data_IF_477265116638
#
_entry.id   IF_477265116638
#
_cell.length_a   1.000
_cell.length_b   1.000
_cell.length_c   1.000
_cell.angle_alpha   90.00
_cell.angle_beta   90.00
_cell.angle_gamma   90.00
#
_symmetry.space_group_name_H-M   'P 1'
#
loop_
_entity.id
_entity.type
_entity.pdbx_description
1 polymer ?
#
# COMPACT_ATOMS: atom_id res chain seq x y z
N UNK A 1 8.88 17.23 -15.36
CA UNK A 1 8.06 16.91 -14.65
C UNK A 1 6.70 17.68 -14.98
N UNK A 2 6.22 18.50 -14.59
CA UNK A 2 4.99 19.38 -15.38
C UNK A 2 4.58 19.06 -16.73
N UNK A 3 5.45 19.72 -17.59
CA UNK A 3 5.60 19.50 -19.41
C UNK A 3 4.93 18.27 -19.90
N UNK A 4 5.63 17.12 -19.07
CA UNK A 4 5.23 15.94 -19.94
C UNK A 4 4.05 15.33 -19.27
N UNK A 5 3.18 15.52 -17.79
CA UNK A 5 2.42 15.20 -17.65
C UNK A 5 1.54 16.46 -18.42
N UNK A 6 1.06 17.50 -18.37
CA UNK A 6 0.52 18.02 -19.98
C UNK A 6 -0.05 17.84 -20.71
N UNK A 7 1.90 17.37 -21.57
CA UNK A 7 1.22 16.68 -22.64
C UNK A 7 0.49 15.18 -22.60
N UNK A 8 1.06 14.51 -21.76
CA UNK A 8 -0.01 13.49 -21.70
C UNK A 8 -1.61 13.04 -21.42
N UNK A 9 -1.75 14.24 -20.47
CA UNK A 9 -3.30 14.22 -20.37
C UNK A 9 -3.78 15.33 -21.17
N UNK A 10 -2.96 15.82 -22.36
CA UNK A 10 -3.43 17.27 -22.95
C UNK A 10 -3.70 18.76 -22.33
N UNK A 11 -3.71 18.54 -20.93
CA UNK A 11 -4.00 19.81 -20.12
C UNK A 11 -2.71 20.71 -20.35
N UNK A 12 -3.04 22.19 -20.75
CA UNK A 12 -2.32 23.47 -20.89
C UNK A 12 -1.32 23.30 -19.44
N UNK A 13 0.43 23.74 -19.67
CA UNK A 13 0.48 24.20 -18.11
C UNK A 13 -0.13 25.24 -17.40
N UNK A 14 -0.02 26.61 -18.37
CA UNK A 14 -1.23 27.20 -17.49
C UNK A 14 -1.98 26.97 -16.23
N UNK A 15 -3.09 25.66 -16.79
CA UNK A 15 -4.24 24.83 -16.00
C UNK A 15 -3.20 24.23 -14.89
N UNK A 16 -2.41 23.65 -15.14
CA UNK A 16 -1.82 22.71 -13.89
C UNK A 16 -1.37 24.26 -13.18
N UNK A 17 -1.06 25.32 -13.29
CA UNK A 17 -0.43 26.12 -12.13
C UNK A 17 -1.44 26.64 -11.52
N UNK A 18 -2.77 27.22 -12.17
CA UNK A 18 -3.96 27.53 -11.83
C UNK A 18 -4.55 26.38 -10.79
N UNK A 19 -4.78 25.32 -10.95
CA UNK A 19 -5.45 24.08 -10.04
C UNK A 19 -4.66 23.95 -9.42
N UNK A 20 -2.77 24.04 -8.85
CA UNK A 20 -2.24 23.99 -7.80
C UNK A 20 -2.43 25.04 -6.82
N UNK A 21 -2.31 26.58 -7.94
CA UNK A 21 -3.16 27.71 -6.77
C UNK A 21 -4.48 27.26 -6.01
N UNK A 22 -5.35 27.27 -6.77
CA UNK A 22 -6.39 26.77 -6.12
C UNK A 22 -6.90 25.70 -5.22
N UNK A 23 -5.88 24.46 -5.21
CA UNK A 23 -5.84 23.64 -4.11
C UNK A 23 -5.36 23.98 -3.01
N UNK A 24 -3.86 24.98 -3.02
CA UNK A 24 -3.55 25.78 -2.15
C UNK A 24 -4.06 26.65 -1.15
N UNK A 25 -5.55 27.23 -2.13
CA UNK A 25 -6.43 28.16 -1.36
C UNK A 25 -7.53 27.19 -0.48
N UNK A 26 -8.23 26.07 -1.35
CA UNK A 26 -8.73 25.30 -0.78
C UNK A 26 -8.37 24.38 0.65
N UNK A 27 -7.43 24.89 1.24
CA UNK A 27 -6.37 24.56 2.62
C UNK A 27 -7.08 24.31 4.06
N UNK A 28 -8.65 25.08 3.44
CA UNK A 28 -9.13 25.08 4.61
C UNK A 28 -9.84 23.66 5.10
N UNK A 29 -10.19 22.84 4.43
CA UNK A 29 -10.78 21.53 4.22
C UNK A 29 -8.95 20.44 3.77
N UNK A 30 -9.37 19.29 4.06
CA UNK A 30 -7.59 18.78 4.29
C UNK A 30 -7.47 17.56 3.23
N UNK A 31 -7.51 18.43 2.18
CA UNK A 31 -7.23 17.65 0.68
C UNK A 31 -6.64 17.24 0.32
N UNK A 32 -4.94 17.29 0.42
CA UNK A 32 -3.69 16.28 0.27
C UNK A 32 -2.72 16.84 0.73
N UNK A 33 -2.93 15.78 1.91
CA UNK A 33 -1.28 15.88 2.52
C UNK A 33 0.02 14.92 1.70
N UNK A 34 0.59 15.25 2.29
CA UNK A 34 2.29 14.45 2.24
C UNK A 34 2.54 13.35 2.22
N UNK A 35 2.00 12.21 1.35
CA UNK A 35 2.81 10.74 1.77
C UNK A 35 4.12 10.90 2.03
N UNK A 36 4.42 10.87 3.35
CA UNK A 36 5.64 10.19 4.10
C UNK A 36 5.90 8.93 3.63
N UNK A 37 7.03 8.77 2.30
CA UNK A 37 7.81 7.47 2.43
C UNK A 37 8.36 7.28 3.37
N UNK A 38 7.80 6.58 4.07
CA UNK A 38 8.82 5.60 5.05
C UNK A 38 9.43 4.74 4.64
N UNK A 39 10.68 4.33 4.78
CA UNK A 39 12.09 3.55 4.09
C UNK A 39 11.82 2.50 4.90
N UNK A 40 10.51 1.49 4.71
CA UNK A 40 10.38 0.34 5.21
C UNK A 40 12.05 -0.45 4.93
N UNK A 41 12.72 -0.51 5.13
CA UNK A 41 13.61 -1.41 5.13
C UNK A 41 13.10 -2.82 5.08
N UNK A 42 13.15 -3.03 4.13
CA UNK A 42 12.54 -4.57 3.13
C UNK A 42 12.70 -5.99 4.57
N UNK A 43 11.66 -5.23 5.48
CA UNK A 43 11.37 -6.72 5.89
C UNK A 43 10.53 -7.26 5.09
N UNK A 44 11.22 -8.45 4.25
CA UNK A 44 10.17 -9.34 2.72
C UNK A 44 9.14 -9.23 2.94
N UNK A 45 8.27 -8.33 2.96
CA UNK A 45 6.69 -9.03 2.75
C UNK A 45 6.55 -9.97 1.67
N UNK A 46 6.85 -11.02 1.99
CA UNK A 46 6.25 -11.98 1.29
C UNK A 46 5.13 -11.79 1.11
N UNK A 47 4.55 -11.81 0.39
CA UNK A 47 2.92 -11.70 0.50
C UNK A 47 2.44 -13.46 0.62
N UNK A 48 1.94 -13.25 2.13
CA UNK A 48 1.45 -14.68 2.04
C UNK A 48 0.88 -15.65 1.43
N UNK A 49 1.02 -16.94 0.83
CA UNK A 49 0.42 -17.64 -0.07
C UNK A 49 -1.14 -18.03 0.50
N UNK A 50 -1.31 -17.99 1.64
CA UNK A 50 -2.21 -18.22 2.59
C UNK A 50 -2.70 -17.84 3.46
N UNK A 51 -3.55 -17.89 3.65
CA UNK A 51 -4.15 -17.03 5.44
C UNK A 51 -5.48 -17.98 6.16
N UNK A 52 -5.26 -18.79 7.25
CA UNK A 52 -5.83 -19.74 7.82
C UNK A 52 -6.52 -18.60 9.27
N UNK A 53 -7.97 -18.70 9.25
CA UNK A 53 -8.29 -17.96 10.38
C UNK A 53 -8.97 -19.24 11.16
N UNK A 54 -8.60 -19.39 11.91
CA UNK A 54 -8.57 -20.29 13.59
C UNK A 54 -10.21 -20.07 14.69
N UNK A 55 -11.14 -20.70 14.93
CA UNK A 55 -12.17 -20.13 16.02
C UNK A 55 -11.99 -19.85 17.13
N UNK A 56 -10.69 -19.67 17.75
CA UNK A 56 -9.64 -19.38 18.57
C UNK A 56 -9.77 -17.65 18.15
N UNK A 57 -9.98 -16.88 17.16
CA UNK A 57 -9.12 -15.77 17.08
C UNK A 57 -7.88 -15.97 16.44
N UNK A 58 -7.33 -17.16 16.36
CA UNK A 58 -5.49 -17.08 15.92
C UNK A 58 -5.89 -16.95 14.66
N UNK A 59 -5.07 -16.19 13.49
CA UNK A 59 -4.68 -15.90 12.28
C UNK A 59 -3.24 -16.46 11.97
N UNK A 60 -3.44 -17.32 11.46
CA UNK A 60 -1.73 -17.87 10.44
C UNK A 60 -1.67 -17.66 8.86
N UNK A 61 -0.08 -16.80 8.74
CA UNK A 61 0.11 -16.85 7.66
C UNK A 61 1.01 -17.76 7.34
N UNK A 62 0.50 -18.17 5.99
CA UNK A 62 1.76 -18.89 4.93
C UNK A 62 2.40 -18.15 4.04
N UNK A 63 3.70 -18.32 4.14
CA UNK A 63 4.71 -18.04 2.65
C UNK A 63 4.50 -19.20 2.12
N UNK A 64 4.93 -18.41 0.53
CA UNK A 64 5.19 -19.42 -0.12
C UNK A 64 6.30 -20.16 -0.19
N UNK A 65 7.48 -20.22 0.55
CA UNK A 65 8.48 -20.77 0.97
C UNK A 65 8.44 -21.69 2.29
N UNK A 66 6.92 -21.97 2.62
CA UNK A 66 7.12 -22.54 3.99
C UNK A 66 7.16 -24.01 3.53
N UNK A 67 7.99 -24.75 4.64
CA UNK A 67 7.93 -26.43 4.46
C UNK A 67 6.41 -26.69 4.70
N UNK A 68 6.37 -27.70 4.02
CA UNK A 68 4.60 -28.42 4.03
C UNK A 68 4.49 -29.09 5.54
N UNK A 69 5.70 -29.25 6.19
CA UNK A 69 5.77 -30.18 7.19
C UNK A 69 5.64 -29.44 8.78
N UNK A 70 5.99 -28.10 8.21
CA UNK A 70 6.04 -26.84 9.17
C UNK A 70 4.78 -26.38 9.86
N UNK A 71 4.22 -26.27 8.27
CA UNK A 71 3.11 -25.31 8.07
C UNK A 71 2.05 -26.71 9.08
N UNK A 72 1.83 -28.01 8.61
CA UNK A 72 0.79 -29.10 9.24
C UNK A 72 1.15 -29.06 10.63
N UNK A 73 2.13 -28.95 10.93
CA UNK A 73 2.73 -29.16 12.43
C UNK A 73 2.07 -27.96 13.07
N UNK A 74 2.20 -26.79 12.67
CA UNK A 74 1.33 -25.32 13.36
C UNK A 74 0.03 -25.75 13.39
N UNK A 75 -0.77 -26.09 12.37
CA UNK A 75 -2.13 -26.28 12.09
C UNK A 75 -2.91 -27.34 13.04
N UNK A 76 -2.14 -28.65 13.23
CA UNK A 76 -2.17 -29.49 14.34
C UNK A 76 -2.13 -28.66 15.78
N UNK A 77 -1.10 -28.00 15.75
CA UNK A 77 -0.85 -27.78 17.42
C UNK A 77 -2.04 -26.13 17.30
N UNK A 78 -2.57 -26.07 16.59
CA UNK A 78 -3.40 -24.98 16.74
C UNK A 78 -5.30 -25.20 16.39
N UNK A 79 -5.34 -26.37 16.01
CA UNK A 79 -6.73 -27.09 16.35
C UNK A 79 -7.52 -27.21 17.80
#
# INVERSE_FOLDING_TARGET
MVSEVARRCEVSTGLIYTWRRQALVQETDPAFVPAKLVDFTSSDVVEPAMFVDFPNGVKVRIGVAAPCDLAAAIMRALK
#
